data_IF_411583021308
#
_entry.id   IF_411583021308
#
_cell.length_a   1.000
_cell.length_b   1.000
_cell.length_c   1.000
_cell.angle_alpha   90.00
_cell.angle_beta   90.00
_cell.angle_gamma   90.00
#
_symmetry.space_group_name_H-M   'P 1'
#
loop_
_entity.id
_entity.type
_entity.pdbx_description
1 polymer ?
#
# COMPACT_ATOMS: atom_id res chain seq x y z
N UNK A 1 -1.21 -1.87 2.13
CA UNK A 1 -0.25 -0.65 2.03
C UNK A 1 -1.34 0.33 2.63
N UNK A 2 -1.35 1.40 3.75
CA UNK A 2 -1.95 2.28 4.41
C UNK A 2 -3.49 2.44 3.90
N UNK A 3 -3.86 2.85 4.16
CA UNK A 3 -5.30 3.17 3.10
C UNK A 3 -5.23 4.80 3.96
N UNK A 4 -5.18 5.82 3.18
CA UNK A 4 -5.29 7.27 3.32
C UNK A 4 -6.79 7.47 4.07
N UNK A 5 -6.95 8.50 4.68
CA UNK A 5 -8.28 9.19 5.01
C UNK A 5 -9.65 9.33 3.84
N UNK A 6 -9.13 9.39 2.58
CA UNK A 6 -9.67 9.64 1.58
C UNK A 6 -10.41 8.10 1.39
N UNK A 7 -10.29 6.85 1.38
CA UNK A 7 -10.52 5.67 1.23
C UNK A 7 -10.26 5.65 0.34
N UNK A 8 -9.41 5.69 -0.72
CA UNK A 8 -9.38 6.14 -1.84
C UNK A 8 -7.54 5.78 -2.36
N UNK A 9 -7.04 5.99 -1.94
CA UNK A 9 -5.54 6.13 -1.97
C UNK A 9 -5.20 5.96 -1.09
N UNK A 10 -3.47 5.46 -0.91
CA UNK A 10 -3.01 4.78 -0.52
C UNK A 10 -1.93 5.33 0.22
N UNK A 11 -0.87 5.37 1.12
CA UNK A 11 0.82 6.04 1.47
C UNK A 11 1.64 5.49 0.82
N UNK A 12 1.38 4.95 -0.51
CA UNK A 12 2.43 4.72 -1.60
C UNK A 12 3.52 6.30 -2.13
N UNK A 13 4.58 5.63 -2.18
CA UNK A 13 5.65 6.46 -2.87
C UNK A 13 6.60 5.34 -3.77
N UNK A 14 6.72 6.65 -4.94
CA UNK A 14 7.79 5.85 -6.11
C UNK A 14 9.11 7.20 -5.84
N UNK A 15 10.22 6.44 -6.53
CA UNK A 15 11.39 7.22 -6.96
C UNK A 15 12.04 7.28 -8.39
N UNK A 16 11.51 8.21 -9.03
CA UNK A 16 11.63 8.43 -10.25
C UNK A 16 12.85 8.83 -10.84
N UNK A 17 14.03 7.95 -11.60
CA UNK A 17 15.07 8.53 -12.34
C UNK A 17 15.08 8.84 -13.94
N UNK A 18 15.65 9.89 -14.56
CA UNK A 18 15.69 9.93 -15.57
C UNK A 18 16.02 8.76 -16.46
N UNK A 19 15.44 8.75 -17.58
CA UNK A 19 15.38 7.61 -19.03
C UNK A 19 15.36 6.14 -18.08
N UNK A 20 15.07 5.79 -17.21
CA UNK A 20 15.43 4.15 -16.32
C UNK A 20 13.38 4.40 -15.52
N UNK A 21 13.20 5.22 -15.38
CA UNK A 21 11.97 5.27 -14.28
C UNK A 21 11.73 4.80 -13.04
N UNK A 22 11.13 4.46 -12.63
CA UNK A 22 11.16 3.78 -11.68
C UNK A 22 12.80 3.01 -10.81
N UNK A 23 13.17 3.42 -9.59
CA UNK A 23 14.09 3.01 -9.48
C UNK A 23 14.01 2.80 -7.53
N UNK A 24 13.13 3.14 -6.46
CA UNK A 24 11.77 2.54 -6.09
C UNK A 24 11.12 2.78 -5.13
N UNK A 25 10.09 1.71 -5.04
CA UNK A 25 9.01 1.76 -4.43
C UNK A 25 8.80 1.78 -2.87
N UNK A 26 8.25 2.20 -2.31
CA UNK A 26 7.58 1.86 -0.76
C UNK A 26 6.39 2.89 -0.36
N UNK A 27 6.11 2.44 0.21
CA UNK A 27 4.76 2.52 1.32
C UNK A 27 4.78 2.16 3.35
N UNK A 28 3.81 3.13 3.58
CA UNK A 28 3.62 3.23 5.07
C UNK A 28 2.91 1.84 5.21
N UNK A 29 3.26 0.94 6.16
CA UNK A 29 2.53 0.26 6.29
C UNK A 29 1.77 0.23 7.13
N UNK A 30 0.38 -0.82 6.64
CA UNK A 30 -1.00 -0.80 7.48
C UNK A 30 -0.70 -1.38 8.74
N UNK A 31 -0.95 -0.07 9.85
CA UNK A 31 -0.58 -0.55 11.07
C UNK A 31 -2.00 -0.74 12.05
N UNK A 32 -3.01 -0.66 11.24
CA UNK A 32 -4.72 -0.99 11.63
C UNK A 32 -4.84 -2.33 11.33
N UNK A 33 -4.75 -3.30 12.56
CA UNK A 33 -4.94 -5.20 12.24
C UNK A 33 -6.45 -5.31 11.38
N UNK A 34 -7.50 -4.38 11.81
CA UNK A 34 -8.71 -4.33 11.17
C UNK A 34 -9.05 -4.30 10.06
N UNK A 35 -8.32 -2.97 9.74
CA UNK A 35 -8.23 -2.58 7.96
C UNK A 35 -7.28 -3.30 7.29
N UNK A 36 -6.11 -3.42 7.86
CA UNK A 36 -5.27 -5.21 7.29
C UNK A 36 -5.82 -6.21 6.96
N UNK A 37 -7.00 -6.09 7.76
CA UNK A 37 -7.32 -7.83 7.46
C UNK A 37 -8.33 -7.54 6.18
N UNK A 38 -9.24 -6.72 6.60
CA UNK A 38 -10.40 -6.23 5.62
C UNK A 38 -9.73 -6.35 3.99
N UNK A 39 -8.49 -5.72 3.88
CA UNK A 39 -7.80 -5.46 2.87
C UNK A 39 -7.30 -6.55 2.35
N UNK A 40 -7.11 -7.88 2.89
CA UNK A 40 -6.50 -9.08 2.66
C UNK A 40 -7.55 -9.79 2.13
N UNK A 41 -8.80 -9.60 2.78
CA UNK A 41 -9.74 -10.49 2.47
C UNK A 41 -10.18 -9.86 0.97
N UNK A 42 -10.46 -8.62 0.90
CA UNK A 42 -10.96 -7.85 -0.37
C UNK A 42 -10.03 -7.97 -1.72
N UNK A 43 -8.77 -8.67 -1.14
CA UNK A 43 -7.71 -8.97 -2.30
C UNK A 43 -7.60 -10.86 -2.69
N UNK A 44 -8.14 -11.17 -1.60
CA UNK A 44 -8.22 -12.80 -1.75
C UNK A 44 -6.89 -13.35 -0.90
N UNK A 45 -6.15 -12.45 0.10
CA UNK A 45 -5.39 -13.22 0.40
C UNK A 45 -5.53 -13.69 1.81
N UNK A 46 -5.07 -14.65 2.24
CA UNK A 46 -5.59 -15.48 3.36
C UNK A 46 -5.14 -14.66 4.90
N UNK A 47 -5.65 -14.16 5.63
CA UNK A 47 -4.94 -13.86 7.06
C UNK A 47 -4.09 -14.91 7.23
N UNK A 48 -2.81 -15.00 8.34
CA UNK A 48 -2.15 -15.54 8.42
C UNK A 48 -2.55 -16.03 10.63
#
# INVERSE_FOLDING_TARGET
MRLNEDGKTVAAMDVLAPGIGEIIGGSQREERLDVLDARMEEMGLKPS
#
